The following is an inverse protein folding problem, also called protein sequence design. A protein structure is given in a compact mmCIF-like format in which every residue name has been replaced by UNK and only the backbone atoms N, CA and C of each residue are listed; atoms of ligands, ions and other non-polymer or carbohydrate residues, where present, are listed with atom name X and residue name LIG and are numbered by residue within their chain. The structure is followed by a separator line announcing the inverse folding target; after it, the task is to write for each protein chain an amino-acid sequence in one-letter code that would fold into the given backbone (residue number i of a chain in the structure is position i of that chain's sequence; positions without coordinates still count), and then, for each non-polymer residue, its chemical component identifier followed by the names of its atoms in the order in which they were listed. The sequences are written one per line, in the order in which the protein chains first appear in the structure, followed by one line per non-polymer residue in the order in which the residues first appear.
data_IF_786019562336
#
_entry.id   IF_786019562336
#
_cell.length_a   1.000
_cell.length_b   1.000
_cell.length_c   1.000
_cell.angle_alpha   90.00
_cell.angle_beta   90.00
_cell.angle_gamma   90.00
#
_symmetry.space_group_name_H-M   'P 1'
#
loop_
_entity.id
_entity.type
_entity.pdbx_description
1 polymer ?
#
# COMPACT_ATOMS: atom_id res chain seq x y z
N UNK A 1 -15.89 -17.34 0.49
CA UNK A 1 -15.42 -15.36 0.63
C UNK A 1 -14.01 -15.51 -0.03
N UNK A 2 -14.02 -15.25 -1.14
CA UNK A 2 -12.28 -14.48 -1.15
C UNK A 2 -12.33 -13.23 -0.90
N UNK A 3 -11.04 -13.53 0.20
CA UNK A 3 -10.85 -12.34 0.80
C UNK A 3 -10.53 -11.37 -0.06
N UNK A 4 -11.11 -10.05 0.33
CA UNK A 4 -10.55 -8.85 -0.60
C UNK A 4 -9.58 -8.61 -0.47
N UNK A 5 -8.44 -8.27 -1.29
CA UNK A 5 -7.11 -7.18 -1.36
C UNK A 5 -7.32 -6.04 -1.04
N UNK A 6 -7.25 -5.37 -0.22
CA UNK A 6 -7.22 -4.31 0.71
C UNK A 6 -6.01 -3.37 -0.21
N UNK A 7 -6.49 -2.38 -0.70
CA UNK A 7 -5.01 -1.05 -1.36
C UNK A 7 -4.89 -0.82 -0.25
N UNK A 8 -3.34 -0.66 -0.25
CA UNK A 8 -2.71 -0.20 1.09
C UNK A 8 -1.56 0.88 0.19
N UNK A 9 -1.38 2.06 0.91
CA UNK A 9 -0.51 3.19 0.26
C UNK A 9 0.83 2.53 0.35
N UNK A 10 1.35 2.66 -0.67
CA UNK A 10 2.74 1.89 -1.21
C UNK A 10 3.85 2.61 -0.04
N UNK A 11 4.38 2.00 0.45
CA UNK A 11 5.35 2.11 1.59
C UNK A 11 6.38 2.79 0.90
N UNK A 12 7.11 2.44 0.00
CA UNK A 12 8.05 3.08 -0.90
C UNK A 12 8.47 4.68 -1.73
N UNK A 13 7.39 4.67 -2.31
CA UNK A 13 6.63 6.17 -2.87
C UNK A 13 5.57 7.19 -1.69
N UNK A 14 5.59 6.16 -0.79
CA UNK A 14 4.44 7.29 -0.16
C UNK A 14 3.65 7.93 -0.49
N UNK A 15 2.67 7.10 -1.98
CA UNK A 15 1.06 7.26 -2.27
C UNK A 15 1.33 8.23 -3.73
N UNK A 16 2.68 8.51 -3.82
CA UNK A 16 2.76 9.67 -5.06
C UNK A 16 3.33 8.52 -6.09
N UNK A 17 3.24 7.87 -5.98
CA UNK A 17 3.67 6.72 -7.42
C UNK A 17 4.97 6.94 -8.12
N UNK A 18 5.99 7.70 -7.12
CA UNK A 18 7.55 7.85 -7.82
C UNK A 18 8.54 7.78 -6.68
N UNK A 19 9.73 7.63 -7.32
CA UNK A 19 10.73 7.96 -6.54
C UNK A 19 12.03 8.57 -7.03
N UNK A 20 12.72 8.69 -5.88
CA UNK A 20 13.95 10.14 -6.36
C UNK A 20 15.20 9.10 -6.32
N UNK A 21 16.15 8.46 -7.30
CA UNK A 21 17.29 7.92 -7.07
C UNK A 21 18.55 8.96 -7.54
N UNK A 22 19.19 9.17 -5.85
CA UNK A 22 20.02 10.14 -6.35
C UNK A 22 21.14 10.18 -6.98
N UNK A 23 21.86 9.57 -7.91
CA UNK A 23 22.65 9.00 -8.41
C UNK A 23 22.22 8.39 -10.05
N UNK A 24 22.14 8.99 -10.91
CA UNK A 24 21.52 8.49 -12.31
C UNK A 24 22.37 7.08 -12.88
N UNK A 25 23.50 6.96 -12.72
CA UNK A 25 24.29 5.65 -13.14
C UNK A 25 26.23 5.92 -12.48
N UNK A 26 27.02 5.14 -12.44
CA UNK A 26 28.18 5.19 -12.17
C UNK A 26 29.21 6.13 -12.07
N UNK A 27 29.01 6.67 -14.08
CA UNK A 27 29.37 7.29 -14.28
C UNK A 27 28.85 8.83 -13.97
N UNK A 28 27.39 8.58 -13.70
CA UNK A 28 26.94 10.13 -13.43
C UNK A 28 26.41 10.47 -12.24
N UNK A 29 27.34 10.43 -11.17
CA UNK A 29 27.00 10.50 -9.69
C UNK A 29 26.89 12.27 -9.76
N UNK A 30 25.54 12.23 -8.22
CA UNK A 30 25.02 13.16 -8.10
C UNK A 30 24.05 14.11 -8.80
N UNK A 31 24.06 12.91 -9.98
CA UNK A 31 22.47 13.43 -10.96
C UNK A 31 20.94 12.86 -10.00
N UNK A 32 20.70 13.77 -9.45
CA UNK A 32 19.27 13.11 -9.33
C UNK A 32 18.28 12.98 -10.32
N UNK A 33 17.69 11.62 -10.35
CA UNK A 33 16.80 11.08 -11.55
C UNK A 33 15.54 11.01 -10.70
N UNK A 34 14.32 11.34 -10.99
CA UNK A 34 12.91 10.85 -10.61
C UNK A 34 12.46 9.85 -11.32
N UNK A 35 11.95 8.82 -10.78
CA UNK A 35 11.78 7.63 -11.78
C UNK A 35 10.23 6.95 -11.37
N UNK A 36 9.46 6.18 -12.33
CA UNK A 36 8.24 5.52 -11.56
C UNK A 36 8.84 4.71 -11.15
N UNK A 37 8.02 4.41 -9.46
CA UNK A 37 7.73 3.71 -9.04
C UNK A 37 7.53 2.11 -9.10
N UNK A 38 8.80 0.86 -8.85
CA UNK A 38 8.29 0.23 -9.80
C UNK A 38 7.75 -1.09 -8.63
N UNK A 39 7.66 -0.84 -7.74
CA UNK A 39 6.91 -1.75 -6.44
C UNK A 39 5.01 -1.19 -6.81
N UNK A 40 4.49 -0.21 -7.07
CA UNK A 40 3.61 0.16 -7.55
C UNK A 40 2.77 0.69 -8.85
N UNK A 41 3.87 0.38 -9.50
CA UNK A 41 3.65 0.74 -11.10
C UNK A 41 3.27 1.91 -11.35
N UNK A 42 3.45 2.95 -10.08
CA UNK A 42 2.91 4.72 -10.65
C UNK A 42 1.68 4.43 -9.65
N UNK A 43 1.01 3.56 -9.36
CA UNK A 43 -0.21 3.90 -9.19
C UNK A 43 0.08 4.28 -7.33
N UNK A 44 0.85 4.21 -6.95
CA UNK A 44 0.78 5.09 -5.53
C UNK A 44 0.37 4.11 -4.49
N UNK A 45 -0.44 2.67 -5.13
CA UNK A 45 -0.91 1.89 -3.35
C UNK A 45 -0.51 0.74 -4.15
N UNK A 46 -0.35 -0.12 -3.37
CA UNK A 46 -0.24 -1.61 -3.49
C UNK A 46 -1.22 -2.78 -2.92
N UNK A 47 -1.52 -3.74 -3.09
CA UNK A 47 -2.60 -4.60 -3.03
C UNK A 47 -1.69 -5.34 -1.52
N UNK A 48 -2.60 -4.72 -0.38
CA UNK A 48 -1.96 -5.37 1.17
C UNK A 48 -2.07 -6.85 1.87
N UNK A 49 -1.34 -7.20 2.52
CA UNK A 49 -2.39 -8.87 2.62
C UNK A 49 -3.87 -8.46 3.16
N UNK A 50 -4.38 -9.48 3.43
CA UNK A 50 -5.73 -9.72 3.44
C UNK A 50 -6.32 -9.03 4.69
N UNK A 51 -7.13 -8.06 5.19
CA UNK A 51 -7.48 -7.86 5.93
C UNK A 51 -7.96 -9.03 7.03
N UNK A 52 -7.44 -9.20 7.75
CA UNK A 52 -7.78 -10.63 8.93
C UNK A 52 -8.70 -9.36 10.22
N UNK A 53 -8.29 -8.31 10.19
CA UNK A 53 -8.78 -7.27 11.39
C UNK A 53 -10.05 -7.05 11.60
N UNK A 54 -10.82 -7.03 10.32
CA UNK A 54 -11.99 -6.71 10.48
C UNK A 54 -13.14 -8.02 10.90
N UNK A 55 -12.72 -8.68 11.64
CA UNK A 55 -13.93 -9.32 12.29
C UNK A 55 -15.19 -7.65 13.22
N UNK A 56 -16.19 -8.19 11.95
CA UNK A 56 -17.09 -7.03 12.39
C UNK A 56 -17.81 -7.13 13.43
N UNK A 57 -18.37 -6.84 14.62
CA UNK A 57 -19.02 -7.19 15.70
C UNK A 57 -20.16 -5.86 16.17
N UNK A 58 -21.57 -6.43 16.34
CA UNK A 58 -22.23 -5.78 15.59
C UNK A 58 -22.84 -5.97 17.55
N UNK A 59 -22.69 -4.26 18.48
CA UNK A 59 -23.31 -4.05 19.53
C UNK A 59 -25.06 -3.76 19.55
N UNK A 60 -25.95 -4.54 20.04
CA UNK A 60 -26.75 -3.75 20.06
C UNK A 60 -27.97 -4.10 21.30
N UNK A 61 -29.27 -3.63 21.35
CA UNK A 61 -29.89 -4.17 22.99
C UNK A 61 -29.91 -5.87 23.20
N UNK A 62 -29.91 -6.42 22.67
CA UNK A 62 -29.79 -7.92 23.15
C UNK A 62 -28.42 -8.40 23.01
N UNK A 63 -27.49 -7.76 22.90
CA UNK A 63 -26.20 -8.72 23.28
C UNK A 63 -24.58 -7.92 22.08
N UNK A 64 -23.87 -8.43 22.11
CA UNK A 64 -22.69 -8.73 21.19
C UNK A 64 -22.34 -9.93 20.29
N UNK A 65 -22.48 -9.79 19.03
CA UNK A 65 -22.74 -10.82 18.18
C UNK A 65 -21.14 -10.46 17.12
N UNK A 66 -21.21 -11.12 17.04
CA UNK A 66 -20.09 -11.65 15.53
C UNK A 66 -20.65 -11.39 14.82
N UNK A 67 -20.11 -10.98 13.31
CA UNK A 67 -20.39 -11.01 12.23
C UNK A 67 -19.44 -12.20 11.93
N UNK A 68 -19.58 -13.43 12.22
CA UNK A 68 -18.40 -15.11 11.24
C UNK A 68 -19.16 -14.49 9.77
#
# INVERSE_FOLDING_TARGET
MEKQKIKEICPRCKGNGYVTVPHKSVEELKKKVTMNCPQCESEGEVYGPFDTKNDTIIIDADGVHKLQ
#
